data_IF_841672114051
#
_entry.id   IF_841672114051
#
_cell.length_a   1.000
_cell.length_b   1.000
_cell.length_c   1.000
_cell.angle_alpha   90.00
_cell.angle_beta   90.00
_cell.angle_gamma   90.00
#
_symmetry.space_group_name_H-M   'P 1'
#
loop_
_entity.id
_entity.type
_entity.pdbx_description
1 polymer ?
#
# COMPACT_ATOMS: atom_id res chain seq x y z
N UNK A 1 11.11 7.26 -21.48
CA UNK A 1 10.04 8.11 -21.68
C UNK A 1 10.95 9.40 -21.44
N UNK A 2 10.57 10.50 -22.60
CA UNK A 2 10.97 11.71 -22.50
C UNK A 2 10.62 12.47 -21.35
N UNK A 3 10.90 13.58 -21.43
CA UNK A 3 10.57 14.83 -20.18
C UNK A 3 9.19 15.28 -20.62
N UNK A 4 9.09 15.59 -21.87
CA UNK A 4 7.87 16.30 -22.24
C UNK A 4 6.12 15.17 -21.97
N UNK A 5 7.23 14.18 -22.20
CA UNK A 5 5.88 13.05 -22.10
C UNK A 5 5.42 12.68 -20.48
N UNK A 6 6.33 12.84 -19.64
CA UNK A 6 6.90 13.14 -18.10
C UNK A 6 5.67 13.65 -17.83
N UNK A 7 5.82 15.08 -17.91
CA UNK A 7 5.75 16.22 -17.52
C UNK A 7 4.02 16.23 -17.89
N UNK A 8 3.37 15.75 -19.03
CA UNK A 8 2.18 15.35 -19.30
C UNK A 8 1.47 14.73 -18.35
N UNK A 9 1.78 13.27 -18.64
CA UNK A 9 1.39 12.59 -17.41
C UNK A 9 1.30 12.74 -16.06
N UNK A 10 2.04 13.84 -15.41
CA UNK A 10 1.50 14.63 -14.14
C UNK A 10 0.72 15.47 -14.15
N UNK A 11 0.07 16.57 -15.02
CA UNK A 11 -0.68 17.30 -15.34
C UNK A 11 -1.66 16.58 -15.45
N UNK A 12 -2.16 15.56 -16.08
CA UNK A 12 -3.04 14.75 -15.81
C UNK A 12 -3.66 14.28 -15.14
N UNK A 13 -2.38 13.19 -13.76
CA UNK A 13 -2.41 12.92 -12.75
C UNK A 13 -3.17 13.91 -11.78
N UNK A 14 -2.98 14.71 -11.81
CA UNK A 14 -3.15 15.68 -11.11
C UNK A 14 -4.53 16.32 -11.39
N UNK A 15 -5.37 16.33 -12.00
CA UNK A 15 -6.43 16.84 -12.66
C UNK A 15 -7.18 15.22 -12.43
N UNK A 16 -7.05 14.33 -12.61
CA UNK A 16 -7.97 13.11 -12.23
C UNK A 16 -7.73 12.66 -10.50
N UNK A 17 -6.81 13.25 -9.78
CA UNK A 17 -6.61 12.90 -8.56
C UNK A 17 -7.66 12.61 -7.88
N UNK A 18 -8.14 11.48 -7.39
CA UNK A 18 -9.75 11.41 -6.60
C UNK A 18 -8.74 10.75 -5.67
N UNK A 19 -8.65 11.34 -4.09
CA UNK A 19 -7.69 10.83 -2.83
C UNK A 19 -8.75 10.53 -2.18
N UNK A 20 -9.03 8.82 -2.28
CA UNK A 20 -10.35 8.91 -1.49
C UNK A 20 -10.38 7.24 -0.82
N UNK A 21 -9.35 6.30 -0.40
CA UNK A 21 -9.51 5.29 0.47
C UNK A 21 -10.04 4.93 1.68
N UNK A 22 -11.99 5.20 1.29
CA UNK A 22 -13.03 4.90 2.16
C UNK A 22 -12.28 4.32 3.35
N UNK A 23 -11.46 2.98 3.36
CA UNK A 23 -11.27 2.27 4.58
C UNK A 23 -10.03 3.39 5.35
N UNK A 24 -9.38 4.31 4.86
CA UNK A 24 -8.42 5.06 5.33
C UNK A 24 -9.26 5.76 6.55
N UNK A 25 -10.47 6.27 6.17
CA UNK A 25 -11.27 7.23 7.04
C UNK A 25 -11.85 6.48 7.79
N UNK A 26 -12.25 5.20 7.48
CA UNK A 26 -12.74 4.32 8.65
C UNK A 26 -11.92 3.57 9.64
N UNK A 27 -10.58 3.14 9.11
CA UNK A 27 -9.68 2.56 10.35
C UNK A 27 -8.98 3.77 11.31
N UNK A 28 -9.39 5.31 10.75
CA UNK A 28 -8.60 6.17 11.50
C UNK A 28 -9.72 6.25 12.37
N UNK A 29 -10.97 6.16 12.39
CA UNK A 29 -12.15 6.25 13.84
C UNK A 29 -11.86 5.21 14.69
N UNK A 30 -10.98 3.93 14.10
CA UNK A 30 -10.87 2.78 15.53
C UNK A 30 -10.01 3.17 16.48
N UNK A 31 -10.71 2.48 17.99
CA UNK A 31 -9.68 2.19 18.75
C UNK A 31 -8.59 1.10 19.20
N UNK A 32 -8.48 0.37 18.27
CA UNK A 32 -8.34 -1.01 18.76
C UNK A 32 -7.02 -1.33 17.31
N UNK A 33 -6.16 -1.70 17.26
CA UNK A 33 -4.88 -1.91 16.76
C UNK A 33 -5.62 -2.91 15.99
N UNK A 34 -5.95 -4.33 16.41
CA UNK A 34 -6.56 -5.54 16.83
C UNK A 34 -7.11 -5.58 14.88
N UNK A 35 -9.02 -4.45 15.26
CA UNK A 35 -9.54 -4.12 14.96
C UNK A 35 -9.63 -3.40 13.22
N UNK A 36 -8.31 -2.71 13.35
CA UNK A 36 -7.80 -1.77 11.78
C UNK A 36 -7.25 -3.11 11.19
N UNK A 37 -6.40 -4.28 11.78
CA UNK A 37 -5.65 -5.00 11.04
C UNK A 37 -6.79 -6.13 10.69
N UNK A 38 -8.16 -6.01 11.10
CA UNK A 38 -8.87 -6.67 10.40
C UNK A 38 -9.59 -5.94 9.14
N UNK A 39 -9.52 -4.61 9.51
CA UNK A 39 -10.52 -3.98 8.39
C UNK A 39 -9.81 -3.61 7.05
N UNK A 40 -8.34 -3.80 7.61
CA UNK A 40 -7.23 -3.61 6.49
C UNK A 40 -6.98 -4.27 5.52
N UNK A 41 -7.26 -5.81 6.17
CA UNK A 41 -6.86 -7.34 5.36
C UNK A 41 -7.78 -8.11 4.63
N UNK A 42 -9.60 -7.34 5.02
CA UNK A 42 -10.34 -7.55 5.01
C UNK A 42 -10.60 -6.88 3.41
N UNK A 43 -10.28 -5.42 3.67
CA UNK A 43 -10.39 -4.18 3.05
C UNK A 43 -11.73 -4.03 2.63
N UNK A 44 -12.30 -4.00 4.16
CA UNK A 44 -13.57 -3.54 4.09
C UNK A 44 -13.83 -1.80 4.75
N UNK A 45 -14.84 -0.72 4.35
CA UNK A 45 -15.00 0.33 5.08
C UNK A 45 -16.16 -0.23 5.51
N UNK A 46 -16.38 1.53 6.19
CA UNK A 46 -17.34 1.42 7.09
C UNK A 46 -19.31 0.82 6.78
N UNK A 47 -19.01 0.57 5.15
CA UNK A 47 -20.45 0.05 4.83
C UNK A 47 -20.30 -1.38 4.44
N UNK A 48 -19.16 -2.33 5.24
CA UNK A 48 -18.86 -3.19 4.57
C UNK A 48 -18.29 -3.82 3.31
N UNK A 49 -18.45 -2.44 2.23
CA UNK A 49 -17.75 -2.77 0.92
C UNK A 49 -16.58 -2.89 0.64
N UNK A 50 -16.22 -4.28 0.28
CA UNK A 50 -14.91 -4.58 -0.18
C UNK A 50 -14.28 -3.41 -1.15
N UNK A 51 -13.20 -2.97 -1.20
CA UNK A 51 -12.59 -2.06 -2.23
C UNK A 51 -12.09 -2.70 -3.61
N UNK A 52 -11.97 -1.87 -4.44
CA UNK A 52 -12.25 -2.25 -5.34
C UNK A 52 -11.18 -3.12 -6.52
N UNK A 53 -10.09 -2.48 -5.83
CA UNK A 53 -9.04 -3.65 -6.25
C UNK A 53 -9.08 -5.31 -5.57
N UNK A 54 -9.45 -5.20 -4.56
CA UNK A 54 -9.80 -6.13 -3.60
C UNK A 54 -10.67 -7.10 -3.81
N UNK A 55 -11.64 -6.67 -4.96
CA UNK A 55 -12.74 -7.08 -5.06
C UNK A 55 -12.70 -8.69 -5.75
N UNK A 56 -11.78 -8.74 -6.57
CA UNK A 56 -11.36 -9.94 -7.18
C UNK A 56 -10.59 -11.10 -6.17
N UNK A 57 -10.77 -10.79 -4.99
CA UNK A 57 -9.51 -11.85 -4.42
C UNK A 57 -11.09 -12.39 -3.58
N UNK A 58 -11.04 -13.56 -3.33
CA UNK A 58 -12.06 -14.50 -3.18
C UNK A 58 -12.23 -14.30 -1.11
N UNK A 59 -12.99 -14.34 -0.61
CA UNK A 59 -13.46 -13.68 0.82
C UNK A 59 -12.59 -14.43 1.55
N UNK A 60 -12.73 -16.40 1.23
CA UNK A 60 -12.09 -16.92 2.37
C UNK A 60 -10.44 -17.28 2.00
N UNK A 61 -10.07 -16.69 0.87
CA UNK A 61 -8.81 -16.58 1.14
C UNK A 61 -8.68 -14.90 2.40
N UNK A 62 -8.79 -13.71 1.67
CA UNK A 62 -8.77 -12.88 2.59
C UNK A 62 -9.09 -13.37 4.38
N UNK A 63 -9.90 -14.09 4.60
CA UNK A 63 -10.04 -14.49 5.83
C UNK A 63 -9.04 -15.45 6.09
N UNK A 64 -8.83 -16.20 5.67
CA UNK A 64 -7.55 -16.76 5.88
C UNK A 64 -5.73 -15.97 6.27
N UNK A 65 -5.99 -15.33 5.20
CA UNK A 65 -4.97 -14.22 5.47
C UNK A 65 -4.76 -13.67 6.69
N UNK A 66 -6.51 -12.61 6.80
CA UNK A 66 -6.73 -12.27 8.20
C UNK A 66 -5.86 -12.64 9.37
N UNK A 67 -6.58 -14.33 9.02
CA UNK A 67 -6.35 -15.17 10.46
C UNK A 67 -4.64 -15.48 10.79
N UNK A 68 -3.88 -15.00 9.45
CA UNK A 68 -2.85 -15.57 9.77
C UNK A 68 -1.79 -14.43 10.09
N UNK A 69 -2.21 -13.21 10.16
CA UNK A 69 -1.89 -12.03 11.16
C UNK A 69 -2.46 -11.47 12.30
N UNK A 70 -3.66 -12.17 12.36
CA UNK A 70 -4.53 -11.72 13.47
C UNK A 70 -3.64 -12.15 14.94
N UNK A 71 -3.01 -12.87 15.19
CA UNK A 71 -2.06 -13.60 15.88
C UNK A 71 -1.47 -12.07 17.17
N UNK A 72 -1.48 -12.63 18.48
CA UNK A 72 -1.09 -11.74 19.37
C UNK A 72 0.00 -11.37 19.36
N UNK A 73 1.09 -12.34 18.65
CA UNK A 73 2.28 -12.32 18.87
C UNK A 73 2.75 -11.23 17.47
N UNK A 74 2.06 -10.98 15.83
CA UNK A 74 1.99 -10.39 15.19
C UNK A 74 1.31 -9.12 15.38
N UNK A 75 0.67 -8.90 15.75
CA UNK A 75 -0.30 -7.60 16.38
C UNK A 75 1.02 -7.04 17.37
N UNK A 76 1.28 -7.10 18.29
CA UNK A 76 2.84 -6.81 19.30
C UNK A 76 3.89 -6.21 18.47
N UNK A 77 3.78 -7.23 17.19
CA UNK A 77 5.04 -6.93 16.69
C UNK A 77 4.76 -5.89 15.41
N UNK A 78 3.76 -5.86 14.96
CA UNK A 78 2.91 -4.48 13.60
C UNK A 78 3.38 -3.41 15.02
N UNK A 79 2.90 -3.19 16.07
CA UNK A 79 2.49 -1.93 17.20
C UNK A 79 4.06 -1.41 17.48
N UNK A 80 5.05 -2.75 18.08
CA UNK A 80 6.17 -2.37 17.99
C UNK A 80 7.18 -1.94 16.84
N UNK A 81 6.90 -1.87 15.20
CA UNK A 81 7.65 -1.16 13.92
C UNK A 81 8.09 -0.02 14.45
N UNK A 82 9.17 0.35 14.23
CA UNK A 82 9.85 1.30 13.95
C UNK A 82 9.64 2.33 13.09
N UNK A 83 9.29 1.43 11.83
CA UNK A 83 9.53 1.75 10.34
C UNK A 83 8.35 1.30 9.63
N UNK A 84 8.13 1.80 8.93
CA UNK A 84 6.84 1.08 7.52
C UNK A 84 7.47 -0.12 7.17
N UNK A 85 8.62 -0.15 6.54
CA UNK A 85 9.26 -1.35 6.09
C UNK A 85 8.83 -2.69 6.90
N UNK A 86 9.11 -2.37 8.20
CA UNK A 86 9.03 -3.87 9.55
C UNK A 86 7.79 -4.10 9.16
N UNK A 87 6.50 -3.28 9.29
CA UNK A 87 4.97 -3.14 8.63
C UNK A 87 4.94 -4.21 7.79
N UNK A 88 5.33 -3.77 6.74
CA UNK A 88 5.21 -4.35 4.98
C UNK A 88 5.61 -5.99 4.84
N UNK A 89 6.98 -5.81 6.10
CA UNK A 89 7.96 -7.09 6.47
C UNK A 89 6.96 -8.23 6.83
N UNK A 90 6.37 -8.06 7.79
CA UNK A 90 5.61 -8.32 8.41
C UNK A 90 4.54 -9.19 8.27
N UNK A 91 3.74 -8.33 7.33
CA UNK A 91 2.22 -9.06 6.12
C UNK A 91 2.97 -9.19 5.43
N UNK A 92 3.98 -9.51 4.78
CA UNK A 92 4.75 -10.62 3.56
C UNK A 92 4.85 -11.41 4.13
N UNK A 93 6.01 -11.61 5.35
CA UNK A 93 6.43 -13.25 5.72
C UNK A 93 4.70 -13.90 5.82
N UNK A 94 3.80 -13.59 6.27
CA UNK A 94 2.78 -14.18 6.31
C UNK A 94 1.40 -14.64 5.20
N UNK A 95 2.27 -13.81 4.09
CA UNK A 95 1.63 -14.18 2.52
C UNK A 95 1.13 -15.46 2.38
N UNK A 96 -0.12 -15.66 1.62
CA UNK A 96 -0.31 -16.86 1.33
C UNK A 96 -0.78 -17.15 -0.36
N UNK A 97 -0.68 -18.11 -0.96
CA UNK A 97 -1.56 -18.23 -2.53
C UNK A 97 -2.90 -17.53 -2.33
N UNK A 98 -2.88 -16.41 -3.03
CA UNK A 98 -3.98 -15.71 -3.90
C UNK A 98 -3.59 -14.47 -3.54
N UNK A 99 -2.91 -13.97 -2.42
CA UNK A 99 -2.44 -12.84 -2.18
C UNK A 99 -1.35 -12.06 -2.86
N UNK A 100 -1.44 -11.27 -2.80
CA UNK A 100 -0.22 -10.13 -4.34
C UNK A 100 0.69 -9.40 -3.48
N UNK A 101 1.39 -8.58 -4.07
CA UNK A 101 2.16 -7.59 -3.77
C UNK A 101 1.43 -6.20 -3.29
N UNK A 102 0.56 -5.94 -4.55
CA UNK A 102 -0.03 -5.29 -4.23
C UNK A 102 -1.21 -4.65 -2.92
N UNK A 103 -1.90 -6.52 -2.59
CA UNK A 103 -2.66 -6.19 -1.73
C UNK A 103 -1.45 -6.36 -0.17
N UNK A 104 -1.12 -6.54 -0.25
CA UNK A 104 0.11 -6.61 0.90
C UNK A 104 0.54 -5.35 1.31
N UNK A 105 1.12 -4.05 0.25
CA UNK A 105 1.65 -3.07 0.36
C UNK A 105 0.39 -2.20 0.89
N UNK A 106 -1.00 -2.19 0.17
CA UNK A 106 -2.62 -1.73 0.70
C UNK A 106 -2.66 -1.92 2.16
N UNK A 107 -2.32 -3.52 2.34
CA UNK A 107 -2.32 -3.75 3.66
C UNK A 107 -1.63 -2.79 4.65
N UNK A 108 -0.25 -2.62 4.30
CA UNK A 108 0.74 -2.72 5.25
C UNK A 108 0.19 -0.96 5.55
N UNK A 109 -0.02 -0.25 3.96
CA UNK A 109 -0.28 1.04 4.09
C UNK A 109 -1.36 1.25 5.47
N UNK A 110 -2.41 1.11 4.53
CA UNK A 110 -3.35 1.75 5.99
C UNK A 110 -3.04 1.04 7.66
N UNK A 111 -2.45 0.28 8.21
CA UNK A 111 -1.96 -0.13 9.02
C UNK A 111 -1.18 1.12 9.61
N UNK A 112 -0.15 1.43 8.11
CA UNK A 112 0.67 1.91 8.63
C UNK A 112 -0.07 3.83 9.03
N UNK A 113 -0.91 4.14 8.15
CA UNK A 113 -1.35 5.46 8.97
C UNK A 113 -2.04 5.44 9.79
N UNK A 114 -2.67 4.21 10.88
CA UNK A 114 -3.30 4.06 11.89
C UNK A 114 -2.06 4.36 12.98
N UNK A 115 -1.05 4.41 12.71
CA UNK A 115 0.47 3.90 13.73
C UNK A 115 1.28 4.42 13.12
N UNK A 116 0.97 6.24 12.67
CA UNK A 116 1.95 6.81 11.99
C UNK A 116 3.35 6.69 11.22
N UNK A 117 3.22 5.28 10.62
CA UNK A 117 4.07 5.03 10.08
C UNK A 117 4.06 4.91 8.77
N UNK A 118 4.65 5.80 7.93
CA UNK A 118 4.47 6.19 6.05
C UNK A 118 5.71 5.39 5.64
N UNK A 119 5.48 5.14 4.35
CA UNK A 119 7.08 4.64 3.64
C UNK A 119 7.83 5.41 3.21
N UNK A 120 8.75 5.56 3.37
CA UNK A 120 10.08 6.40 3.17
C UNK A 120 10.93 5.66 1.74
N UNK A 121 10.21 4.87 0.86
CA UNK A 121 10.50 4.17 -0.32
C UNK A 121 9.72 3.79 -1.30
N UNK A 122 9.49 3.65 -2.43
CA UNK A 122 8.27 3.45 -3.17
C UNK A 122 8.29 1.88 -3.59
N UNK A 123 7.46 1.37 -3.25
CA UNK A 123 7.21 -0.05 -3.19
C UNK A 123 6.89 -0.64 -4.61
N UNK A 124 7.19 -1.36 -4.98
CA UNK A 124 7.12 -2.00 -6.46
C UNK A 124 5.80 -2.97 -6.78
N UNK A 125 4.27 -2.63 -6.53
CA UNK A 125 3.71 -4.01 -6.81
C UNK A 125 3.89 -3.70 -8.48
N UNK A 126 3.09 -4.55 -9.06
CA UNK A 126 3.21 -5.36 -10.68
C UNK A 126 2.54 -3.81 -11.26
N UNK A 127 1.87 -2.97 -11.28
CA UNK A 127 1.73 -1.54 -12.20
C UNK A 127 3.28 -0.22 -11.51
N UNK A 128 3.24 -0.49 -10.66
CA UNK A 128 4.17 0.51 -10.17
C UNK A 128 5.48 0.21 -10.54
N UNK A 129 5.77 -1.31 -10.17
CA UNK A 129 7.07 -2.10 -11.63
C UNK A 129 7.32 -1.56 -12.77
N UNK A 130 5.80 -1.43 -13.49
CA UNK A 130 5.94 -1.66 -14.80
C UNK A 130 6.42 0.35 -15.19
N UNK A 131 5.86 0.89 -14.47
CA UNK A 131 5.66 2.32 -14.49
C UNK A 131 7.71 2.65 -14.44
N UNK A 132 7.96 2.19 -13.47
CA UNK A 132 9.20 2.28 -13.11
C UNK A 132 10.43 1.79 -14.14
N UNK A 133 9.91 1.11 -14.47
CA UNK A 133 10.69 0.22 -15.56
C UNK A 133 10.82 0.87 -16.49
N UNK A 134 9.84 1.56 -17.07
CA UNK A 134 9.97 2.42 -18.49
C UNK A 134 10.03 3.97 -18.09
N UNK A 135 9.91 4.51 -17.03
CA UNK A 135 10.76 5.62 -16.36
C UNK A 135 12.28 5.60 -16.39
N UNK A 136 12.69 4.60 -16.00
CA UNK A 136 14.22 4.65 -15.74
C UNK A 136 14.81 3.86 -16.50
N UNK A 137 14.56 3.09 -17.63
CA UNK A 137 14.93 2.48 -18.83
C UNK A 137 15.27 1.21 -18.52
N UNK A 138 15.30 0.91 -17.53
CA UNK A 138 16.13 -0.39 -17.51
C UNK A 138 14.79 -1.63 -16.39
N UNK A 139 15.46 -2.55 -16.74
CA UNK A 139 14.59 -4.08 -15.83
C UNK A 139 14.88 -3.92 -14.13
N UNK A 140 13.81 -3.84 -13.47
CA UNK A 140 14.37 -3.28 -11.65
C UNK A 140 13.79 -5.15 -11.03
N UNK A 141 14.59 -5.40 -10.09
CA UNK A 141 14.33 -6.85 -9.79
C UNK A 141 13.51 -6.79 -8.34
N UNK A 142 14.34 -5.49 -7.55
CA UNK A 142 14.00 -5.00 -6.48
C UNK A 142 12.51 -4.81 -5.92
N UNK A 143 12.18 -4.99 -4.53
CA UNK A 143 10.86 -4.95 -3.64
C UNK A 143 10.75 -3.29 -3.81
N UNK A 144 11.51 -2.65 -3.90
CA UNK A 144 11.47 -1.19 -3.79
C UNK A 144 12.29 0.05 -4.68
N UNK A 145 12.17 1.16 -4.75
CA UNK A 145 13.25 2.05 -4.48
C UNK A 145 13.26 3.08 -4.03
N UNK A 146 14.36 3.69 -4.11
CA UNK A 146 14.15 5.37 -3.16
C UNK A 146 13.91 6.31 -3.79
N UNK A 147 13.35 7.46 -3.63
CA UNK A 147 12.72 8.43 -4.30
C UNK A 147 13.85 9.23 -5.11
N UNK A 148 14.69 9.12 -4.34
CA UNK A 148 16.33 10.02 -4.85
C UNK A 148 16.39 9.50 -6.83
N UNK A 149 16.39 8.02 -6.80
CA UNK A 149 16.56 7.44 -8.05
C UNK A 149 15.11 8.34 -9.56
N UNK A 150 14.47 8.79 -8.85
CA UNK A 150 13.48 9.78 -9.96
C UNK A 150 13.76 10.77 -10.37
N UNK A 151 13.28 11.18 -11.47
CA UNK A 151 13.29 12.74 -11.80
C UNK A 151 12.79 13.13 -11.19
N UNK A 152 13.60 14.68 -11.04
CA UNK A 152 12.79 15.96 -9.99
C UNK A 152 11.28 16.42 -10.24
N UNK A 153 10.86 16.32 -11.56
CA UNK A 153 9.52 16.44 -11.69
C UNK A 153 8.50 15.36 -10.99
N UNK A 154 8.67 14.36 -10.51
CA UNK A 154 8.39 13.57 -9.70
C UNK A 154 8.58 13.75 -8.11
N UNK A 155 9.82 14.29 -7.90
CA UNK A 155 10.16 14.60 -5.94
C UNK A 155 9.20 15.39 -5.90
N UNK A 156 8.46 16.12 -6.33
CA UNK A 156 7.44 16.91 -5.83
C UNK A 156 6.57 16.29 -4.26
N UNK A 157 6.14 17.31 -3.36
CA UNK A 157 5.30 16.32 -2.45
C UNK A 157 3.47 16.72 -2.99
N UNK A 158 3.44 17.03 -4.61
CA UNK A 158 1.91 17.70 -4.46
C UNK A 158 1.58 16.30 -5.80
N UNK A 159 2.05 15.21 -5.72
CA UNK A 159 1.96 13.94 -5.86
C UNK A 159 1.39 13.45 -5.34
N UNK A 160 1.95 13.02 -3.69
CA UNK A 160 1.16 12.46 -2.74
C UNK A 160 -0.17 12.72 -2.10
N UNK A 161 -0.97 11.70 -2.62
CA UNK A 161 -2.22 12.18 -1.54
C UNK A 161 -1.72 11.43 0.26
N UNK A 162 -1.84 12.98 0.79
CA UNK A 162 -1.47 13.22 2.12
C UNK A 162 -2.52 11.95 2.73
#
# INVERSE_FOLDING_TARGET
MNIQELNRLIEKFKEEQICCDKIIDYIKKQKDLKKVIELAALARDENGIKHNHQRLIPDFILNKFKKSILKDNIIEEIKNAKHFDKIYTIIEEHRIKGIRELTIYDIAHRIGIYINKFPDKIYLHRGARVGAEKLLGRKIKDKYILREILPESLKSGDLTCA
#
